data_IF_300448628686
#
_entry.id   IF_300448628686
#
_cell.length_a   1.000
_cell.length_b   1.000
_cell.length_c   1.000
_cell.angle_alpha   90.00
_cell.angle_beta   90.00
_cell.angle_gamma   90.00
#
_symmetry.space_group_name_H-M   'P 1'
#
loop_
_entity.id
_entity.type
_entity.pdbx_description
1 polymer ?
#
# COMPACT_ATOMS: atom_id res chain seq x y z
N UNK A 1 34.73 12.20 25.75
CA UNK A 1 33.75 11.61 24.58
C UNK A 1 33.80 11.75 22.73
N UNK A 2 34.03 10.68 22.37
CA UNK A 2 33.89 11.18 21.20
C UNK A 2 32.80 11.82 20.60
N UNK A 3 32.60 13.09 19.82
CA UNK A 3 30.89 13.15 18.82
C UNK A 3 30.44 12.92 18.46
N UNK A 4 29.72 12.52 19.29
CA UNK A 4 28.52 11.55 18.20
C UNK A 4 27.75 12.28 16.44
N UNK A 5 28.16 12.14 15.26
CA UNK A 5 27.88 12.94 14.09
C UNK A 5 26.67 12.19 13.89
N UNK A 6 25.61 13.05 13.79
CA UNK A 6 24.49 13.06 13.16
C UNK A 6 23.97 13.53 11.93
N UNK A 7 23.33 12.79 11.03
CA UNK A 7 23.27 13.29 9.93
C UNK A 7 21.81 14.36 9.69
N UNK A 8 20.77 14.39 11.18
CA UNK A 8 19.93 15.20 11.29
C UNK A 8 19.45 15.29 12.78
N UNK A 9 19.54 16.67 13.21
CA UNK A 9 19.10 17.13 14.22
C UNK A 9 17.96 18.00 14.54
N UNK A 10 16.69 17.54 15.00
CA UNK A 10 15.48 18.22 14.80
C UNK A 10 15.67 18.84 15.99
N UNK A 11 15.42 20.21 16.41
CA UNK A 11 15.73 21.32 17.76
C UNK A 11 14.00 21.85 18.37
N UNK A 12 14.45 21.90 19.27
CA UNK A 12 13.70 22.15 20.47
C UNK A 12 11.73 22.17 20.10
N UNK A 13 11.36 21.17 19.16
CA UNK A 13 10.29 20.61 19.44
C UNK A 13 9.43 20.43 20.65
N UNK A 14 7.66 20.07 20.36
CA UNK A 14 7.27 19.55 20.93
C UNK A 14 6.78 17.71 20.72
N UNK A 15 7.67 17.03 21.21
CA UNK A 15 7.65 15.74 21.21
C UNK A 15 6.41 14.90 21.34
N UNK A 16 5.19 14.41 20.39
CA UNK A 16 4.57 12.84 20.43
C UNK A 16 5.15 12.06 20.07
N UNK A 17 6.09 11.15 21.22
CA UNK A 17 6.42 9.77 20.86
C UNK A 17 5.74 8.44 20.24
N UNK A 18 4.12 8.91 20.21
CA UNK A 18 3.21 7.49 20.38
C UNK A 18 3.23 6.66 20.83
N UNK A 19 3.88 6.96 22.08
CA UNK A 19 3.80 6.09 23.23
C UNK A 19 2.40 5.71 24.38
N UNK A 20 1.56 7.15 24.43
CA UNK A 20 0.87 7.70 24.71
C UNK A 20 1.17 8.58 25.86
N UNK A 21 2.32 8.45 26.45
CA UNK A 21 3.13 9.13 26.97
C UNK A 21 2.69 10.97 26.96
N UNK A 22 2.80 11.56 28.10
CA UNK A 22 2.44 13.44 27.75
C UNK A 22 3.38 13.72 26.84
N UNK A 23 3.36 15.09 26.11
CA UNK A 23 4.27 15.33 24.74
C UNK A 23 4.97 16.21 26.06
N UNK A 24 6.47 16.65 25.37
CA UNK A 24 7.39 16.96 26.48
C UNK A 24 8.30 18.02 24.90
N UNK A 25 8.91 18.85 25.56
CA UNK A 25 9.69 19.78 24.48
C UNK A 25 11.26 18.93 24.78
N UNK A 26 11.89 18.86 23.42
CA UNK A 26 13.40 18.50 23.29
C UNK A 26 13.27 18.41 22.07
N UNK A 27 14.50 17.48 21.89
CA UNK A 27 15.20 17.10 20.19
C UNK A 27 15.09 15.70 19.55
N UNK A 28 15.54 15.41 18.72
CA UNK A 28 15.74 14.11 17.99
C UNK A 28 16.82 14.38 17.15
N UNK A 29 17.40 12.98 17.31
CA UNK A 29 18.75 12.81 16.38
C UNK A 29 18.68 12.12 15.33
N UNK A 30 18.80 11.95 14.53
CA UNK A 30 18.98 10.64 13.47
C UNK A 30 20.01 10.36 12.59
N UNK A 31 20.62 9.06 12.76
CA UNK A 31 21.95 8.58 12.14
C UNK A 31 21.44 7.42 11.36
N UNK A 32 21.59 7.17 10.03
CA UNK A 32 21.62 6.21 9.68
C UNK A 32 20.36 5.97 9.61
N UNK A 33 19.18 6.96 9.00
CA UNK A 33 17.71 6.87 9.08
C UNK A 33 16.69 6.51 10.11
N UNK A 34 17.51 6.60 11.26
CA UNK A 34 16.84 5.76 12.54
C UNK A 34 17.20 6.79 13.91
N UNK A 35 16.08 7.05 14.52
CA UNK A 35 16.27 8.20 15.67
C UNK A 35 17.68 7.30 16.78
N UNK A 36 18.32 7.73 16.82
CA UNK A 36 19.24 7.72 17.87
C UNK A 36 19.90 8.22 19.24
N UNK A 37 18.94 9.56 18.90
CA UNK A 37 18.39 9.78 20.30
C UNK A 37 17.41 10.92 20.56
N UNK A 38 16.91 11.21 21.53
CA UNK A 38 15.93 12.18 22.10
C UNK A 38 16.05 12.64 23.15
N UNK A 39 15.61 14.31 23.38
CA UNK A 39 16.37 14.75 24.36
C UNK A 39 16.99 16.01 24.51
N UNK A 40 17.72 16.52 25.26
CA UNK A 40 19.07 17.66 25.00
C UNK A 40 20.05 17.19 24.24
N UNK A 41 20.13 17.71 22.91
CA UNK A 41 21.09 16.82 21.75
C UNK A 41 22.01 18.64 21.50
N UNK A 42 23.09 18.41 21.49
CA UNK A 42 23.68 19.50 21.05
C UNK A 42 23.95 18.61 19.64
N UNK A 43 23.75 20.01 18.64
CA UNK A 43 23.73 19.10 17.44
C UNK A 43 24.84 19.85 16.63
N UNK A 44 26.03 20.42 17.52
CA UNK A 44 27.27 20.99 16.79
C UNK A 44 27.96 19.82 15.69
N UNK A 45 27.69 18.64 15.85
CA UNK A 45 28.35 17.91 14.86
C UNK A 45 27.39 17.22 13.63
N UNK A 46 26.14 17.86 13.75
CA UNK A 46 25.13 17.36 12.78
C UNK A 46 25.60 18.02 11.58
N UNK A 47 24.79 17.16 10.53
CA UNK A 47 25.00 17.19 9.07
C UNK A 47 23.66 18.46 8.89
N UNK A 48 22.75 17.95 8.94
CA UNK A 48 21.71 19.44 9.19
C UNK A 48 20.53 19.19 10.13
N UNK A 49 20.61 20.68 10.55
CA UNK A 49 19.95 20.89 11.27
C UNK A 49 18.66 21.50 11.38
N UNK A 50 17.11 20.71 12.01
CA UNK A 50 15.68 21.61 11.38
C UNK A 50 15.46 22.28 12.87
N UNK A 51 15.24 23.65 12.60
CA UNK A 51 14.46 24.44 13.67
C UNK A 51 13.08 24.00 13.81
N UNK A 52 12.32 23.67 15.03
CA UNK A 52 11.33 23.08 15.00
C UNK A 52 10.57 23.73 16.22
N UNK A 53 11.44 25.03 16.17
CA UNK A 53 10.57 25.84 17.75
C UNK A 53 9.17 25.90 17.19
N UNK A 54 8.44 26.25 18.56
CA UNK A 54 6.99 26.03 17.96
C UNK A 54 5.88 24.89 17.35
N UNK A 55 6.57 24.45 16.99
CA UNK A 55 6.32 22.96 16.08
C UNK A 55 6.25 21.97 17.16
N UNK A 56 5.37 20.61 16.57
CA UNK A 56 5.36 19.23 16.94
C UNK A 56 6.05 18.72 15.92
N UNK A 57 6.57 17.40 16.77
CA UNK A 57 7.61 16.63 16.31
C UNK A 57 6.96 15.26 16.36
N UNK A 58 6.59 14.24 15.89
CA UNK A 58 5.18 13.04 16.14
C UNK A 58 5.96 12.56 14.86
N UNK A 59 5.48 10.90 15.35
CA UNK A 59 5.90 9.67 13.63
C UNK A 59 4.82 10.23 12.66
N UNK A 60 5.56 10.02 11.78
CA UNK A 60 4.55 10.18 10.69
C UNK A 60 3.23 9.34 10.44
N UNK A 61 2.00 9.73 9.78
CA UNK A 61 1.27 9.04 9.70
C UNK A 61 0.85 7.52 8.97
N UNK A 62 0.51 6.43 9.48
CA UNK A 62 -0.32 5.08 8.53
C UNK A 62 -1.49 5.46 8.12
N UNK A 63 -1.41 5.47 6.27
CA UNK A 63 -2.57 5.29 5.77
C UNK A 63 -3.32 4.10 5.47
N UNK A 64 -4.33 3.59 6.25
CA UNK A 64 -4.57 2.29 5.81
C UNK A 64 -5.28 1.58 4.76
N UNK A 65 -5.74 2.64 4.03
CA UNK A 65 -6.74 2.67 2.92
C UNK A 65 -6.61 3.84 1.53
N UNK A 66 -5.48 3.14 0.72
CA UNK A 66 -5.47 3.97 -0.58
C UNK A 66 -5.34 2.94 -2.15
N UNK A 67 -5.67 3.49 -2.58
CA UNK A 67 -5.27 3.05 -3.95
C UNK A 67 -4.06 3.65 -4.67
N UNK A 68 -2.88 3.58 -4.25
CA UNK A 68 -1.83 4.10 -4.64
C UNK A 68 -1.19 2.65 -5.59
N UNK A 69 -1.59 1.46 -6.12
CA UNK A 69 -0.93 0.65 -6.48
C UNK A 69 -0.87 0.57 -7.70
N UNK A 70 -1.15 1.51 -8.56
CA UNK A 70 -1.07 1.86 -10.02
C UNK A 70 -0.08 3.52 -9.94
N UNK A 71 -0.77 4.15 -9.08
CA UNK A 71 0.17 5.69 -9.47
C UNK A 71 1.70 5.75 -8.31
N UNK A 72 2.06 4.98 -8.07
CA UNK A 72 3.38 5.01 -7.48
C UNK A 72 4.15 4.76 -8.58
N UNK A 73 4.06 4.53 -9.51
CA UNK A 73 5.11 3.96 -10.66
C UNK A 73 5.07 5.40 -11.56
N UNK A 74 4.30 6.47 -11.37
CA UNK A 74 4.04 7.84 -11.97
C UNK A 74 4.00 9.09 -10.98
N UNK A 75 3.80 8.76 -9.53
CA UNK A 75 3.80 9.62 -8.42
C UNK A 75 4.38 8.98 -7.34
N UNK A 76 6.14 8.36 -7.50
CA UNK A 76 6.64 7.75 -6.20
C UNK A 76 6.49 8.47 -4.89
N UNK A 77 6.47 9.78 -5.19
CA UNK A 77 6.23 10.47 -3.59
C UNK A 77 5.01 10.48 -3.05
N UNK A 78 3.95 10.19 -4.40
CA UNK A 78 2.33 10.00 -3.29
C UNK A 78 2.24 11.32 -2.92
N UNK A 79 1.99 12.05 -3.53
CA UNK A 79 2.26 13.60 -3.33
C UNK A 79 1.30 14.06 -2.34
N UNK A 80 0.17 14.05 -2.60
CA UNK A 80 -1.19 14.19 -1.85
C UNK A 80 -0.62 13.59 0.28
N UNK A 81 -0.76 12.56 -0.14
CA UNK A 81 -0.59 12.14 1.15
C UNK A 81 1.00 12.49 1.52
N UNK A 82 1.89 12.30 1.45
CA UNK A 82 3.32 12.98 1.55
C UNK A 82 2.75 14.41 2.61
N UNK A 83 2.62 15.78 1.68
CA UNK A 83 1.88 16.91 2.30
C UNK A 83 1.10 17.13 3.32
N UNK A 84 0.55 15.97 3.89
CA UNK A 84 -0.08 15.77 5.20
C UNK A 84 0.57 15.29 5.82
N UNK A 85 1.73 14.63 5.67
CA UNK A 85 2.49 14.32 6.83
C UNK A 85 2.43 12.76 7.06
N UNK A 86 1.93 12.11 6.09
CA UNK A 86 1.82 10.51 5.85
C UNK A 86 3.00 9.75 5.43
N UNK A 87 3.70 8.83 5.80
CA UNK A 87 5.08 8.60 5.95
C UNK A 87 4.80 6.99 5.29
N UNK A 88 3.78 6.83 5.48
CA UNK A 88 3.55 5.01 4.95
C UNK A 88 2.11 4.97 4.84
N UNK A 89 1.75 3.90 3.49
CA UNK A 89 -0.04 3.63 2.72
C UNK A 89 0.48 2.52 2.33
N UNK A 90 -1.11 1.96 3.07
CA UNK A 90 -1.42 0.34 2.57
C UNK A 90 -2.39 0.47 0.98
N UNK A 91 -1.55 -0.43 0.18
CA UNK A 91 -2.03 -0.48 -0.80
C UNK A 91 -3.08 -1.85 -1.38
N UNK A 92 -3.58 -2.53 -2.18
CA UNK A 92 -4.32 -3.42 -2.65
C UNK A 92 -5.75 -3.36 -1.64
N UNK A 93 -6.36 -2.52 -1.53
CA UNK A 93 -7.77 -2.47 -0.25
C UNK A 93 -8.79 -2.91 -1.31
N UNK A 94 -9.55 -3.22 -0.25
CA UNK A 94 -10.87 -3.57 -0.97
C UNK A 94 -10.86 -4.67 -1.87
N UNK A 95 -10.03 -5.57 -2.19
CA UNK A 95 -9.60 -6.84 -2.87
C UNK A 95 -9.60 -6.30 -4.46
N UNK A 96 -8.99 -5.27 -4.59
CA UNK A 96 -8.61 -4.62 -5.77
C UNK A 96 -7.17 -4.33 -6.15
N UNK A 97 -6.56 -4.66 -7.10
CA UNK A 97 -4.73 -4.05 -7.21
C UNK A 97 -4.58 -5.10 -8.52
N UNK A 98 -3.67 -4.87 -8.54
CA UNK A 98 -2.48 -5.42 -10.28
C UNK A 98 -1.94 -6.72 -9.57
N UNK A 99 -2.28 -7.19 -8.58
CA UNK A 99 -1.33 -8.41 -8.98
C UNK A 99 -2.13 -9.38 -8.00
N UNK A 100 -2.40 -10.98 -8.31
CA UNK A 100 -1.61 -11.41 -9.54
C UNK A 100 -2.43 -10.90 -10.53
N UNK A 101 -1.67 -10.94 -12.07
CA UNK A 101 -2.17 -10.46 -13.09
C UNK A 101 -1.91 -10.95 -14.08
N UNK A 102 -2.36 -11.90 -15.19
CA UNK A 102 -1.79 -12.37 -16.13
C UNK A 102 -1.80 -11.29 -17.17
N UNK A 103 -1.01 -11.79 -18.59
CA UNK A 103 -0.81 -10.46 -19.20
C UNK A 103 -2.23 -10.45 -20.05
N UNK A 104 -3.31 -11.41 -20.30
CA UNK A 104 -3.95 -10.94 -21.06
C UNK A 104 -5.64 -10.00 -20.09
N UNK A 105 -5.29 -10.26 -18.96
CA UNK A 105 -5.97 -9.54 -17.79
C UNK A 105 -5.54 -8.34 -17.38
N UNK A 106 -4.46 -8.14 -18.10
CA UNK A 106 -4.10 -6.52 -17.51
C UNK A 106 -5.26 -5.22 -18.08
N UNK A 107 -5.97 -5.47 -19.27
CA UNK A 107 -6.46 -4.82 -19.74
C UNK A 107 -7.78 -4.36 -18.79
N UNK A 108 -8.56 -6.02 -18.38
CA UNK A 108 -9.56 -5.24 -17.41
C UNK A 108 -9.06 -5.22 -15.70
N UNK A 109 -8.34 -5.50 -15.64
CA UNK A 109 -7.45 -4.64 -14.50
C UNK A 109 -7.47 -2.93 -14.30
N UNK A 110 -6.82 -2.72 -15.39
CA UNK A 110 -7.08 -1.17 -15.60
C UNK A 110 -8.67 -0.43 -15.95
N UNK A 111 -9.48 -1.29 -16.36
CA UNK A 111 -10.56 -1.41 -16.41
C UNK A 111 -11.28 -1.23 -15.31
N UNK A 112 -11.14 -1.95 -14.36
CA UNK A 112 -12.08 -2.19 -12.88
C UNK A 112 -11.56 -0.93 -12.41
N UNK A 113 -10.09 -0.69 -11.86
CA UNK A 113 -9.36 0.83 -11.18
C UNK A 113 -10.32 1.61 -12.37
N UNK A 114 -10.12 1.75 -13.38
CA UNK A 114 -11.13 3.00 -13.61
C UNK A 114 -12.82 3.32 -13.26
N UNK A 115 -13.11 1.86 -13.10
CA UNK A 115 -14.95 2.26 -12.74
C UNK A 115 -15.03 2.68 -11.32
N UNK A 116 -13.97 1.86 -10.38
CA UNK A 116 -13.89 1.78 -9.00
C UNK A 116 -13.31 2.89 -8.23
N UNK A 117 -12.31 2.87 -8.67
CA UNK A 117 -11.34 3.96 -7.86
C UNK A 117 -10.77 5.44 -9.12
N UNK A 118 -12.10 5.83 -10.37
CA UNK A 118 -11.62 7.05 -10.87
C UNK A 118 -10.30 6.95 -11.33
N UNK A 119 -9.44 5.91 -11.70
CA UNK A 119 -7.74 6.29 -12.04
C UNK A 119 -7.81 5.92 -13.09
N UNK A 120 -7.20 7.15 -13.86
CA UNK A 120 -7.61 7.34 -15.56
C UNK A 120 -6.63 6.09 -16.22
N UNK A 121 -7.65 5.43 -16.97
CA UNK A 121 -7.03 3.94 -17.86
C UNK A 121 -5.44 4.32 -18.66
N UNK A 122 -5.56 6.02 -19.40
CA UNK A 122 -4.26 5.99 -20.07
C UNK A 122 -3.37 6.16 -18.87
N UNK A 123 -3.13 6.94 -17.88
CA UNK A 123 -2.27 6.83 -17.05
C UNK A 123 -1.81 5.60 -16.65
N UNK A 124 -2.19 4.61 -16.22
CA UNK A 124 -2.21 3.23 -16.07
C UNK A 124 -1.62 2.56 -16.63
N UNK A 125 -2.16 2.63 -18.18
CA UNK A 125 -1.46 2.38 -19.16
C UNK A 125 0.00 2.56 -19.75
N UNK A 126 0.09 3.69 -19.66
CA UNK A 126 1.34 4.22 -19.77
C UNK A 126 2.39 4.62 -18.60
N UNK A 127 1.71 4.78 -17.36
CA UNK A 127 2.62 4.71 -16.26
C UNK A 127 3.23 3.82 -15.48
N UNK A 128 2.92 2.20 -15.92
CA UNK A 128 2.47 1.22 -15.23
C UNK A 128 3.74 0.50 -16.12
N UNK A 129 4.98 -0.12 -15.54
CA UNK A 129 5.63 -0.91 -16.21
C UNK A 129 5.35 -2.54 -16.67
N UNK A 130 4.41 -3.07 -16.10
CA UNK A 130 3.55 -4.31 -16.15
C UNK A 130 4.94 -5.51 -16.65
N UNK A 131 5.67 -5.36 -16.22
CA UNK A 131 6.97 -6.42 -15.55
C UNK A 131 6.60 -7.28 -14.13
N UNK A 132 5.76 -7.75 -14.09
CA UNK A 132 5.05 -8.87 -13.45
C UNK A 132 3.86 -9.68 -13.84
N UNK A 133 3.77 -10.74 -13.65
CA UNK A 133 2.56 -11.70 -13.09
C UNK A 133 2.34 -11.77 -11.80
N UNK A 134 3.07 -12.08 -10.98
CA UNK A 134 2.92 -12.98 -10.08
C UNK A 134 2.71 -11.60 -8.65
N UNK A 135 2.43 -11.93 -7.51
CA UNK A 135 2.17 -10.74 -6.53
C UNK A 135 4.04 -9.88 -5.93
N UNK A 136 4.69 -11.75 -6.23
CA UNK A 136 6.44 -11.48 -5.77
C UNK A 136 6.85 -10.08 -6.73
N UNK A 137 6.25 -10.68 -7.82
CA UNK A 137 6.93 -9.65 -9.02
C UNK A 137 6.68 -8.10 -8.58
N UNK A 138 5.63 -7.87 -8.63
CA UNK A 138 5.03 -7.08 -8.33
C UNK A 138 5.65 -6.21 -7.17
N UNK A 139 6.08 -6.83 -6.06
CA UNK A 139 6.59 -6.19 -4.63
C UNK A 139 8.30 -6.05 -5.84
N UNK A 140 8.73 -7.11 -6.08
CA UNK A 140 10.13 -6.44 -6.67
C UNK A 140 9.79 -5.40 -7.88
N UNK A 141 8.89 -5.16 -8.36
CA UNK A 141 8.64 -4.15 -9.25
C UNK A 141 8.50 -2.87 -7.97
N UNK A 142 7.88 -2.46 -7.33
CA UNK A 142 7.72 -1.69 -6.13
C UNK A 142 9.37 -1.50 -5.54
N UNK A 143 9.59 -2.19 -5.19
CA UNK A 143 11.22 -2.35 -4.68
C UNK A 143 12.26 -1.29 -5.55
N UNK A 144 12.11 -1.98 -6.72
CA UNK A 144 12.97 -1.20 -7.91
C UNK A 144 12.43 0.22 -8.04
N UNK A 145 11.09 0.82 -8.18
CA UNK A 145 10.96 2.13 -7.81
C UNK A 145 11.03 2.58 -6.72
N UNK A 146 11.85 4.04 -6.97
CA UNK A 146 12.24 5.01 -5.85
C UNK A 146 11.08 5.72 -5.31
N UNK A 147 10.93 5.49 -4.08
CA UNK A 147 9.51 6.06 -4.00
C UNK A 147 9.56 6.72 -2.63
N UNK A 148 9.35 7.84 -1.45
CA UNK A 148 9.63 8.87 -0.77
C UNK A 148 8.41 8.54 0.21
N UNK A 149 7.73 7.12 -0.13
CA UNK A 149 6.77 6.64 1.06
C UNK A 149 7.09 5.44 1.06
N UNK A 150 6.63 4.79 2.43
CA UNK A 150 6.82 3.27 2.46
C UNK A 150 5.09 2.44 2.06
N UNK A 151 5.19 1.57 1.55
CA UNK A 151 4.60 0.79 1.13
C UNK A 151 4.17 -0.45 1.88
N UNK A 152 2.66 -0.67 2.50
CA UNK A 152 1.95 -1.70 2.93
C UNK A 152 1.26 -2.29 1.91
N UNK A 153 1.86 -3.75 1.56
CA UNK A 153 0.83 -4.08 0.65
C UNK A 153 0.07 -5.40 0.90
N UNK A 154 -1.47 -5.39 0.87
CA UNK A 154 -2.33 -6.34 0.90
C UNK A 154 -2.67 -7.13 -0.36
N UNK A 155 -2.53 -8.59 -0.51
CA UNK A 155 -2.69 -9.00 -1.38
C UNK A 155 -4.33 -9.26 -2.09
N UNK A 156 -4.87 -8.71 -2.89
CA UNK A 156 -6.02 -8.57 -3.39
C UNK A 156 -6.57 -9.67 -3.87
N UNK A 157 -7.67 -10.06 -3.26
CA UNK A 157 -8.41 -11.34 -3.20
C UNK A 157 -9.15 -11.14 -4.43
N UNK A 158 -9.64 -10.30 -5.37
CA UNK A 158 -9.90 -10.52 -6.81
C UNK A 158 -9.30 -11.09 -7.61
N UNK A 159 -8.45 -10.04 -8.05
CA UNK A 159 -6.78 -10.73 -8.79
C UNK A 159 -6.64 -12.28 -8.45
N UNK A 160 -6.89 -12.76 -7.31
CA UNK A 160 -6.63 -13.97 -6.90
C UNK A 160 -7.79 -15.06 -7.55
N UNK A 161 -9.20 -14.36 -7.21
CA UNK A 161 -9.73 -15.49 -7.54
C UNK A 161 -10.06 -15.55 -9.15
N UNK A 162 -9.72 -13.98 -9.75
CA UNK A 162 -9.68 -14.50 -11.04
C UNK A 162 -8.26 -14.92 -11.92
N UNK A 163 -7.49 -15.45 -11.34
CA UNK A 163 -6.59 -16.08 -11.81
C UNK A 163 -6.56 -17.77 -11.34
N UNK A 164 -7.52 -17.90 -10.75
CA UNK A 164 -7.56 -19.30 -9.99
C UNK A 164 -8.65 -20.04 -10.79
N UNK A 165 -9.78 -19.57 -10.67
CA UNK A 165 -10.89 -19.68 -11.57
C UNK A 165 -11.20 -18.79 -12.94
N UNK A 166 -10.79 -17.69 -13.10
CA UNK A 166 -11.25 -17.80 -14.44
C UNK A 166 -12.15 -16.36 -14.31
N UNK A 167 -11.95 -15.49 -14.78
CA UNK A 167 -12.60 -14.38 -14.52
C UNK A 167 -14.15 -14.48 -14.57
N UNK A 168 -15.07 -15.13 -16.08
CA UNK A 168 -16.28 -15.43 -15.95
C UNK A 168 -17.03 -16.33 -14.74
N UNK A 169 -15.93 -17.12 -14.30
CA UNK A 169 -16.78 -18.46 -13.16
C UNK A 169 -16.43 -17.51 -11.76
N UNK A 170 -15.25 -16.34 -11.41
CA UNK A 170 -15.23 -15.37 -10.23
C UNK A 170 -16.38 -14.67 -10.27
N UNK A 171 -16.93 -13.81 -11.80
CA UNK A 171 -17.82 -13.28 -11.65
C UNK A 171 -19.59 -13.93 -11.86
N UNK A 172 -19.72 -15.01 -11.99
CA UNK A 172 -20.70 -16.06 -11.68
C UNK A 172 -20.94 -16.55 -10.25
N UNK A 173 -19.72 -16.52 -9.64
CA UNK A 173 -19.99 -16.63 -7.86
C UNK A 173 -19.32 -18.44 -7.96
N UNK A 174 -19.00 -18.91 -8.64
CA UNK A 174 -18.79 -20.18 -8.94
C UNK A 174 -18.07 -20.94 -7.64
N UNK A 175 -18.06 -21.70 -7.07
CA UNK A 175 -17.07 -22.45 -5.83
C UNK A 175 -16.47 -22.90 -6.15
N UNK A 176 -15.17 -22.73 -5.66
CA UNK A 176 -14.11 -23.21 -5.51
C UNK A 176 -14.29 -24.97 -5.72
N UNK A 177 -13.31 -25.17 -6.80
CA UNK A 177 -13.03 -27.20 -6.35
C UNK A 177 -11.94 -27.33 -5.26
N UNK A 178 -12.04 -28.35 -4.50
CA UNK A 178 -10.82 -28.31 -3.68
C UNK A 178 -9.42 -28.17 -4.13
N UNK A 179 -9.60 -28.41 -5.24
CA UNK A 179 -7.92 -28.24 -5.69
C UNK A 179 -7.48 -26.32 -5.94
N UNK A 180 -8.74 -26.12 -6.34
CA UNK A 180 -8.83 -24.39 -6.87
C UNK A 180 -8.66 -23.60 -5.28
N UNK A 181 -9.20 -24.64 -3.93
CA UNK A 181 -8.99 -23.56 -2.95
C UNK A 181 -7.56 -23.99 -2.36
N UNK A 182 -7.07 -25.08 -2.87
CA UNK A 182 -5.61 -25.16 -2.23
C UNK A 182 -4.42 -24.70 -3.02
N UNK A 183 -4.80 -24.18 -4.11
CA UNK A 183 -3.89 -23.12 -5.19
C UNK A 183 -4.47 -21.57 -4.58
N UNK A 184 -5.68 -21.03 -4.53
CA UNK A 184 -5.47 -19.86 -3.75
C UNK A 184 -4.44 -19.86 -2.13
N UNK A 185 -4.94 -20.73 -1.50
CA UNK A 185 -4.14 -20.65 -0.25
C UNK A 185 -2.61 -20.74 -0.49
N UNK A 186 -2.47 -21.70 -0.99
CA UNK A 186 -0.85 -21.72 -1.76
C UNK A 186 -0.21 -20.08 -1.86
N UNK A 187 -1.04 -19.93 -3.04
CA UNK A 187 -0.86 -18.30 -3.64
C UNK A 187 -1.19 -16.90 -2.44
N UNK A 188 -2.07 -17.09 -1.59
CA UNK A 188 -1.63 -16.15 -0.71
C UNK A 188 -0.48 -16.92 0.41
N UNK A 189 -0.26 -17.94 0.77
CA UNK A 189 1.33 -18.05 1.69
C UNK A 189 1.95 -17.56 0.89
N UNK A 190 2.85 -17.63 -1.03
CA UNK A 190 3.62 -17.47 -1.34
C UNK A 190 3.63 -15.79 -1.67
N UNK A 191 2.67 -15.54 -1.41
CA UNK A 191 2.29 -13.35 -1.23
C UNK A 191 2.87 -13.13 -0.10
N UNK A 192 2.62 -13.63 0.86
CA UNK A 192 2.75 -13.51 2.40
C UNK A 192 4.32 -13.39 2.78
N UNK A 193 4.84 -14.68 2.64
CA UNK A 193 6.52 -14.88 2.02
C UNK A 193 7.46 -13.88 1.48
N UNK A 194 6.55 -13.20 0.36
CA UNK A 194 7.02 -12.02 -0.63
C UNK A 194 7.08 -11.10 0.46
N UNK A 195 6.35 -10.98 1.22
CA UNK A 195 6.17 -9.72 1.96
C UNK A 195 5.09 -8.65 2.36
N UNK A 196 3.95 -9.47 2.03
CA UNK A 196 2.37 -9.57 1.94
C UNK A 196 1.92 -9.27 3.25
N UNK A 197 1.48 -7.71 3.80
CA UNK A 197 1.06 -7.62 5.05
C UNK A 197 -0.23 -8.17 5.51
N UNK A 198 -1.29 -8.75 4.79
CA UNK A 198 -2.55 -9.27 4.94
C UNK A 198 -2.63 -9.78 3.84
N UNK A 199 -4.10 -10.09 3.69
CA UNK A 199 -4.83 -9.84 2.39
C UNK A 199 -6.16 -9.06 2.70
N UNK A 200 -6.48 -8.90 1.42
CA UNK A 200 -8.17 -7.41 1.13
C UNK A 200 -9.08 -8.12 0.66
N UNK A 201 -10.36 -8.13 0.88
CA UNK A 201 -11.86 -8.55 -0.31
C UNK A 201 -12.62 -7.48 0.56
N UNK A 202 -13.47 -6.53 -0.22
CA UNK A 202 -14.50 -6.13 -0.38
C UNK A 202 -15.82 -6.68 -0.71
N UNK A 203 -16.63 -6.91 0.13
CA UNK A 203 -18.24 -6.95 0.33
C UNK A 203 -19.06 -6.23 0.64
N UNK A 204 -19.96 -5.61 -0.21
CA UNK A 204 -20.84 -4.43 0.36
C UNK A 204 -22.63 -5.14 0.22
N UNK A 205 -23.07 -5.64 1.49
CA UNK A 205 -24.41 -5.73 1.31
C UNK A 205 -25.15 -4.76 0.39
N UNK A 206 -26.32 -5.90 -0.24
CA UNK A 206 -26.10 -7.15 -0.83
C UNK A 206 -24.97 -7.37 -1.62
N UNK A 207 -24.75 -8.95 -1.07
CA UNK A 207 -23.80 -9.74 -2.20
C UNK A 207 -24.09 -10.72 -3.46
N UNK A 208 -23.61 -10.86 -4.17
CA UNK A 208 -24.44 -11.63 -5.25
C UNK A 208 -24.57 -11.23 -6.21
N UNK A 209 -25.78 -11.30 -6.95
CA UNK A 209 -26.12 -10.89 -8.37
C UNK A 209 -26.96 -9.56 -7.92
N UNK A 210 -27.42 -9.19 -6.65
CA UNK A 210 -27.87 -7.97 -6.06
C UNK A 210 -26.99 -6.93 -6.05
N UNK A 211 -25.49 -7.04 -5.99
CA UNK A 211 -24.18 -6.29 -5.72
C UNK A 211 -24.71 -4.76 -6.26
N UNK A 212 -24.43 -4.00 -5.12
CA UNK A 212 -24.17 -2.74 -5.77
C UNK A 212 -22.93 -2.21 -6.46
N UNK A 213 -22.05 -2.69 -5.89
CA UNK A 213 -21.25 -2.18 -6.84
C UNK A 213 -21.06 -3.09 -7.96
N UNK A 214 -20.23 -2.29 -8.89
CA UNK A 214 -20.47 -3.03 -10.20
C UNK A 214 -19.09 -2.87 -10.84
N UNK A 215 -18.57 -3.61 -11.97
CA UNK A 215 -17.57 -3.47 -12.58
C UNK A 215 -17.98 -2.52 -14.17
N UNK A 216 -16.64 -2.08 -14.89
CA UNK A 216 -16.95 -1.24 -15.47
C UNK A 216 -18.00 -1.85 -16.71
N UNK A 217 -17.62 -3.38 -17.05
CA UNK A 217 -18.74 -3.63 -18.20
C UNK A 217 -20.72 -4.08 -17.01
N UNK A 218 -20.70 -3.43 -15.97
CA UNK A 218 -22.50 -3.64 -15.08
C UNK A 218 -22.13 -4.68 -14.62
N UNK A 219 -21.40 -5.84 -14.76
CA UNK A 219 -21.39 -6.94 -13.61
C UNK A 219 -20.70 -6.88 -12.48
N UNK A 220 -21.53 -7.42 -11.66
CA UNK A 220 -20.94 -7.42 -10.03
C UNK A 220 -19.33 -7.77 -9.92
N UNK A 221 -18.65 -7.05 -9.21
CA UNK A 221 -17.31 -7.32 -8.72
C UNK A 221 -17.32 -9.22 -8.27
N UNK A 222 -16.06 -9.48 -8.57
CA UNK A 222 -15.64 -11.14 -8.03
C UNK A 222 -15.97 -11.27 -6.38
N UNK A 223 -15.00 -10.67 -6.36
CA UNK A 223 -15.29 -9.73 -4.70
C UNK A 223 -16.84 -9.80 -4.34
N UNK A 224 -17.66 -9.62 -4.54
CA UNK A 224 -18.94 -9.52 -4.13
C UNK A 224 -19.94 -10.71 -4.39
N UNK A 225 -19.39 -11.58 -5.53
CA UNK A 225 -19.38 -12.86 -5.78
C UNK A 225 -19.17 -14.12 -4.66
N UNK A 226 -18.63 -13.64 -3.99
CA UNK A 226 -17.98 -15.15 -2.75
C UNK A 226 -19.09 -15.29 -2.05
N UNK A 227 -18.62 -17.04 -1.96
CA UNK A 227 -19.52 -17.14 -0.82
C UNK A 227 -18.79 -17.28 0.87
N UNK A 228 -19.64 -17.25 1.57
CA UNK A 228 -19.04 -17.39 3.01
C UNK A 228 -18.29 -18.69 3.03
#
# INVERSE_FOLDING_TARGET
MASQDYDVVIKDGLIFDGTGSPRRRGDVAISDGKIVAMGRIDASSATSVIDASGMHIAPGFVDLHTHYDAQVFWDPYCTLSGWHGITSVAIGNCGFGFAPVAEDMREYAMKSMTRVEAIPYESMKQGMPWDWVTFSEYLDSLDRTPKAINILPYVPAGPMLTEVLGLADAKAGRMPTNDEHARLAQMLNESMDAGGCGWSAQRLPPTGPAAVQRDWDGTPMPTDMMND
#
